data_IF_529292747897
#
_entry.id   IF_529292747897
#
_cell.length_a   1.000
_cell.length_b   1.000
_cell.length_c   1.000
_cell.angle_alpha   90.00
_cell.angle_beta   90.00
_cell.angle_gamma   90.00
#
_symmetry.space_group_name_H-M   'P 1'
#
loop_
_entity.id
_entity.type
_entity.pdbx_description
1 polymer ?
#
# COMPACT_ATOMS: atom_id res chain seq x y z
N UNK A 1 2.35 21.52 -42.39
CA UNK A 1 1.49 21.55 -41.29
C UNK A 1 1.78 20.66 -40.35
N UNK A 2 2.32 20.68 -39.49
CA UNK A 2 2.74 20.06 -38.27
C UNK A 2 1.53 20.70 -37.02
N UNK A 3 0.90 19.89 -36.75
CA UNK A 3 -0.37 20.63 -35.59
C UNK A 3 -0.71 19.12 -35.19
N UNK A 4 0.60 18.70 -34.32
CA UNK A 4 0.58 17.50 -32.71
C UNK A 4 2.22 17.75 -32.31
N UNK A 5 2.07 19.53 -31.80
CA UNK A 5 2.91 19.52 -30.43
C UNK A 5 2.06 19.63 -29.68
N UNK A 6 1.24 18.33 -28.85
CA UNK A 6 0.58 18.44 -27.54
C UNK A 6 2.13 18.47 -26.70
N UNK A 7 1.87 19.80 -26.03
CA UNK A 7 2.75 19.72 -25.23
C UNK A 7 2.68 18.87 -23.73
N UNK A 8 3.44 18.66 -23.62
CA UNK A 8 3.39 17.36 -21.87
C UNK A 8 2.17 18.28 -21.43
N UNK A 9 1.03 17.13 -21.29
CA UNK A 9 -0.03 16.77 -20.30
C UNK A 9 0.55 18.09 -18.30
N UNK A 10 -0.45 19.43 -18.62
CA UNK A 10 -0.63 19.96 -17.56
C UNK A 10 -1.75 18.53 -17.05
N UNK A 11 -1.35 17.54 -16.35
CA UNK A 11 -2.72 16.99 -15.76
C UNK A 11 -3.35 17.65 -14.47
N UNK A 12 -4.68 18.16 -14.54
CA UNK A 12 -5.43 18.30 -13.55
C UNK A 12 -5.17 16.94 -12.66
N UNK A 13 -5.40 18.07 -11.00
CA UNK A 13 -5.14 16.91 -10.10
C UNK A 13 -5.66 15.49 -9.07
N UNK A 14 -5.47 14.97 -10.17
CA UNK A 14 -5.71 13.35 -9.99
C UNK A 14 -4.01 12.99 -9.28
N UNK A 15 -3.86 12.51 -8.18
CA UNK A 15 -2.66 12.33 -7.48
C UNK A 15 -1.52 12.03 -8.33
N UNK A 16 -0.41 12.81 -8.53
CA UNK A 16 0.93 12.68 -9.59
C UNK A 16 1.28 11.24 -9.05
N UNK A 17 1.99 10.38 -10.14
CA UNK A 17 2.22 9.25 -9.77
C UNK A 17 4.14 9.70 -8.64
N UNK A 18 4.40 10.11 -8.39
CA UNK A 18 5.06 11.02 -7.57
C UNK A 18 4.37 10.80 -6.20
N UNK A 19 3.18 11.31 -6.28
CA UNK A 19 2.24 11.13 -4.54
C UNK A 19 2.32 9.69 -4.11
N UNK A 20 1.70 8.91 -5.91
CA UNK A 20 1.62 7.28 -5.06
C UNK A 20 3.32 6.45 -4.61
N UNK A 21 4.25 6.87 -5.16
CA UNK A 21 5.21 6.86 -5.21
C UNK A 21 5.84 7.18 -3.56
N UNK A 22 5.46 8.51 -2.90
CA UNK A 22 5.82 8.63 -1.42
C UNK A 22 4.89 8.04 -0.59
N UNK A 23 3.40 7.59 -0.97
CA UNK A 23 2.81 6.49 -0.15
C UNK A 23 3.20 5.25 -0.09
N UNK A 24 4.12 4.31 -1.43
CA UNK A 24 4.32 3.04 -1.51
C UNK A 24 6.08 3.22 -0.27
N UNK A 25 6.82 4.24 -0.32
CA UNK A 25 7.88 4.56 0.51
C UNK A 25 7.50 4.53 1.81
N UNK A 26 6.63 5.12 2.24
CA UNK A 26 5.77 5.36 3.57
C UNK A 26 5.38 4.43 3.89
N UNK A 27 4.76 3.27 3.43
CA UNK A 27 4.22 1.78 3.63
C UNK A 27 4.96 1.24 3.91
N UNK A 28 6.19 1.01 3.03
CA UNK A 28 7.43 0.22 3.63
C UNK A 28 8.39 0.68 4.69
N UNK A 29 8.07 1.68 4.78
CA UNK A 29 8.95 2.16 5.95
C UNK A 29 8.49 1.73 7.30
N UNK A 30 6.15 1.56 7.26
CA UNK A 30 6.28 1.67 8.19
C UNK A 30 5.94 -0.09 8.44
N UNK A 31 5.69 -1.16 7.37
CA UNK A 31 6.11 -2.40 7.39
C UNK A 31 7.07 -2.56 7.86
N UNK A 32 7.98 -2.43 7.12
CA UNK A 32 10.03 -2.86 8.49
C UNK A 32 9.46 -2.60 9.48
N UNK A 33 9.36 -1.33 10.14
CA UNK A 33 8.86 -1.33 12.00
C UNK A 33 8.38 -2.54 12.32
N UNK A 34 6.94 -2.73 12.03
CA UNK A 34 6.28 -3.77 12.08
C UNK A 34 6.94 -4.60 12.09
N UNK A 35 7.51 -5.69 11.57
CA UNK A 35 8.10 -6.36 11.15
C UNK A 35 9.45 -7.09 12.52
N UNK A 36 9.97 -5.61 12.78
CA UNK A 36 10.93 -5.50 13.81
C UNK A 36 9.78 -5.43 15.19
N UNK A 37 8.98 -5.40 15.01
CA UNK A 37 8.05 -5.59 16.25
C UNK A 37 7.32 -6.86 16.56
N UNK A 38 7.68 -7.60 15.34
CA UNK A 38 7.04 -9.07 15.60
C UNK A 38 5.18 -8.53 15.33
N UNK A 39 4.68 -7.42 15.00
CA UNK A 39 2.98 -7.35 14.84
C UNK A 39 2.81 -7.14 13.30
N UNK A 40 2.00 -8.69 13.40
CA UNK A 40 1.21 -9.07 11.67
C UNK A 40 0.17 -7.92 11.51
N UNK A 41 -0.47 -7.67 12.31
CA UNK A 41 -1.75 -7.06 12.08
C UNK A 41 -1.91 -5.55 12.24
N UNK A 42 -1.50 -4.60 11.22
CA UNK A 42 -1.46 -3.26 11.35
C UNK A 42 -2.51 -2.50 12.25
N UNK A 43 -2.42 -1.96 13.29
CA UNK A 43 -3.08 -1.42 14.26
C UNK A 43 -3.21 -2.17 15.52
N UNK A 44 -2.81 -3.32 15.87
CA UNK A 44 -2.52 -3.71 17.09
C UNK A 44 -1.08 -3.58 17.62
N UNK A 45 -0.21 -2.49 17.20
CA UNK A 45 1.10 -2.01 17.47
C UNK A 45 1.05 -0.92 18.93
N UNK A 46 0.25 -0.97 19.51
CA UNK A 46 0.28 -0.26 20.15
C UNK A 46 0.73 1.39 20.31
N UNK A 47 1.78 1.71 20.68
CA UNK A 47 2.40 3.11 20.41
C UNK A 47 4.04 2.79 19.89
N UNK A 48 3.88 1.65 19.84
CA UNK A 48 5.17 1.12 18.77
C UNK A 48 4.66 1.61 17.21
N UNK A 49 6.15 2.39 16.24
CA UNK A 49 6.07 2.27 15.05
C UNK A 49 5.11 3.58 14.72
N UNK A 50 4.34 4.17 15.88
CA UNK A 50 3.44 5.51 15.58
C UNK A 50 3.99 6.69 14.75
N UNK A 51 5.05 7.12 14.46
CA UNK A 51 5.72 8.14 13.90
C UNK A 51 5.45 7.18 12.53
N UNK A 52 6.01 6.57 11.97
CA UNK A 52 5.88 5.53 10.75
C UNK A 52 3.98 5.86 9.91
N UNK A 53 3.56 5.39 11.23
CA UNK A 53 2.08 5.12 10.94
C UNK A 53 1.68 6.42 10.49
N UNK A 54 1.96 7.43 11.51
CA UNK A 54 1.27 8.87 10.82
C UNK A 54 1.78 9.39 9.42
N UNK A 55 3.14 9.50 9.40
CA UNK A 55 3.68 9.51 7.66
C UNK A 55 2.75 8.60 6.43
N UNK A 56 2.54 7.51 7.09
CA UNK A 56 1.93 6.81 6.12
C UNK A 56 0.35 7.04 5.65
N UNK A 57 -0.07 7.33 7.11
CA UNK A 57 -1.72 7.37 6.79
C UNK A 57 -1.55 8.99 6.09
N UNK A 58 -0.89 10.13 6.02
CA UNK A 58 -0.92 10.93 5.49
C UNK A 58 -0.41 11.22 4.00
N UNK A 59 0.63 10.47 4.11
CA UNK A 59 0.75 10.52 2.53
C UNK A 59 -0.07 9.58 1.71
N UNK A 60 -0.58 8.86 1.82
CA UNK A 60 -1.15 7.67 1.27
C UNK A 60 -2.98 7.88 1.07
N UNK A 61 -3.75 9.25 1.91
CA UNK A 61 -4.90 9.78 1.90
C UNK A 61 -4.56 10.73 0.95
N UNK A 62 -3.58 11.16 0.65
CA UNK A 62 -3.35 12.38 -0.49
C UNK A 62 -3.60 12.18 -1.84
N UNK A 63 -3.02 10.49 -1.82
CA UNK A 63 -3.49 10.24 -3.35
C UNK A 63 -4.07 9.79 -4.09
N UNK A 64 -5.73 10.29 -3.26
CA UNK A 64 -7.00 10.06 -3.98
C UNK A 64 -7.91 10.93 -3.89
N UNK A 65 -7.43 12.46 -3.05
CA UNK A 65 -8.35 13.33 -3.10
C UNK A 65 -8.79 13.81 -4.66
N UNK A 66 -10.10 13.49 -5.46
CA UNK A 66 -11.07 14.14 -6.37
C UNK A 66 -11.24 15.40 -5.91
N UNK A 67 -10.54 16.26 -6.79
CA UNK A 67 -10.80 17.83 -6.23
C UNK A 67 -12.54 17.99 -6.02
N UNK A 68 -13.07 17.91 -6.54
CA UNK A 68 -14.57 17.50 -6.13
C UNK A 68 -15.22 17.51 -5.13
N UNK A 69 -14.53 16.66 -3.93
CA UNK A 69 -14.72 16.65 -2.71
C UNK A 69 -14.40 17.42 -1.56
N UNK A 70 -13.52 18.15 -1.66
CA UNK A 70 -13.05 18.74 -0.82
C UNK A 70 -14.17 19.26 -0.02
N UNK A 71 -14.83 19.91 -0.58
CA UNK A 71 -16.45 20.63 0.59
C UNK A 71 -17.07 19.92 1.57
N UNK A 72 -16.95 18.30 0.91
CA UNK A 72 -18.05 17.12 1.67
C UNK A 72 -16.46 16.24 2.55
N UNK A 73 -15.78 17.02 3.37
CA UNK A 73 -14.70 16.28 4.76
C UNK A 73 -14.99 14.67 5.11
N UNK A 74 -16.18 14.70 5.08
CA UNK A 74 -16.90 13.20 5.29
C UNK A 74 -16.84 12.23 4.32
N UNK A 75 -16.84 12.74 3.15
CA UNK A 75 -17.01 11.61 1.96
C UNK A 75 -15.46 11.15 1.22
N UNK A 76 -14.43 12.14 1.28
CA UNK A 76 -12.70 11.99 1.39
C UNK A 76 -12.52 11.01 1.89
N UNK A 77 -12.64 10.46 3.05
CA UNK A 77 -12.04 9.77 4.23
C UNK A 77 -12.09 8.52 3.77
N UNK A 78 -13.68 8.04 2.92
CA UNK A 78 -13.97 6.68 2.44
C UNK A 78 -13.02 6.23 1.39
N UNK A 79 -12.19 6.86 0.59
CA UNK A 79 -11.56 6.77 -0.47
C UNK A 79 -10.01 5.77 0.07
N UNK A 80 -9.70 6.93 0.47
CA UNK A 80 -8.14 6.92 1.66
C UNK A 80 -8.00 6.03 2.30
N UNK A 81 -9.10 5.67 3.21
CA UNK A 81 -9.11 4.41 4.35
C UNK A 81 -9.15 3.09 3.38
N UNK A 82 -9.71 2.55 2.46
CA UNK A 82 -10.03 1.53 1.90
C UNK A 82 -8.42 1.24 1.06
N UNK A 83 -7.59 2.13 0.81
CA UNK A 83 -6.41 1.63 0.10
C UNK A 83 -4.96 1.51 1.48
N UNK A 84 -5.23 1.72 2.26
CA UNK A 84 -4.61 1.88 3.23
C UNK A 84 -4.58 0.19 4.08
N UNK A 85 -6.05 -0.04 3.85
CA UNK A 85 -6.89 -1.44 4.75
C UNK A 85 -6.67 -2.41 3.72
N UNK A 86 -7.07 -2.07 2.37
CA UNK A 86 -6.51 -3.42 1.41
C UNK A 86 -4.60 -3.47 1.63
N UNK A 87 -3.70 -2.59 2.03
CA UNK A 87 -2.34 -3.32 2.04
C UNK A 87 -2.53 -3.91 3.48
N UNK A 88 -2.89 -3.76 4.31
CA UNK A 88 -2.86 -4.10 5.80
C UNK A 88 -3.48 -5.57 5.45
N UNK A 89 -4.56 -5.59 4.79
CA UNK A 89 -5.56 -7.10 4.63
C UNK A 89 -4.48 -8.31 3.90
N UNK A 90 -3.58 -7.58 2.77
CA UNK A 90 -2.67 -7.88 1.96
C UNK A 90 -1.47 -9.19 2.55
N UNK A 91 -0.94 -7.93 3.69
CA UNK A 91 0.12 -8.13 4.78
C UNK A 91 -0.63 -9.57 5.33
N UNK A 92 -1.59 -9.52 5.71
CA UNK A 92 -2.58 -10.94 6.58
C UNK A 92 -2.40 -12.04 5.61
N UNK A 93 -3.00 -11.98 4.43
CA UNK A 93 -3.32 -12.40 3.31
C UNK A 93 -1.91 -13.85 3.22
N UNK A 94 -1.05 -12.55 2.91
CA UNK A 94 0.92 -13.01 2.37
C UNK A 94 1.28 -14.50 3.69
N UNK A 95 1.25 -13.89 4.83
CA UNK A 95 1.34 -14.47 5.95
C UNK A 95 0.90 -15.86 5.93
N UNK A 96 -0.74 -15.44 5.39
CA UNK A 96 -1.49 -17.17 5.70
C UNK A 96 -1.28 -17.96 4.42
N UNK A 97 -0.87 -17.29 3.48
CA UNK A 97 -0.47 -17.98 2.22
C UNK A 97 0.63 -18.64 2.51
N UNK A 98 1.84 -18.34 3.34
CA UNK A 98 3.36 -18.58 3.27
C UNK A 98 3.52 -20.11 3.58
N UNK A 99 2.48 -20.92 4.63
CA UNK A 99 2.78 -21.77 4.90
C UNK A 99 1.94 -22.95 4.03
N UNK A 100 1.32 -22.68 2.79
CA UNK A 100 0.87 -23.82 1.99
C UNK A 100 1.82 -23.49 1.16
N UNK A 101 2.33 -22.71 0.73
CA UNK A 101 3.32 -22.82 -0.84
C UNK A 101 4.48 -23.04 0.01
N UNK A 102 4.93 -22.77 0.97
CA UNK A 102 5.99 -23.99 1.48
C UNK A 102 5.93 -25.50 1.46
N UNK A 103 4.77 -25.68 1.89
CA UNK A 103 4.31 -27.37 1.65
C UNK A 103 4.65 -27.81 0.53
N UNK A 104 3.72 -26.72 -0.92
CA UNK A 104 3.38 -27.40 -1.93
C UNK A 104 5.18 -27.39 -2.72
N UNK A 105 5.95 -26.39 -2.16
CA UNK A 105 7.35 -26.50 -2.77
C UNK A 105 7.72 -27.52 -2.44
N UNK A 106 7.90 -28.25 -0.92
CA UNK A 106 8.47 -29.34 -0.58
C UNK A 106 8.20 -30.21 -1.31
N UNK A 107 6.62 -30.36 -1.32
CA UNK A 107 6.27 -31.74 -2.17
C UNK A 107 6.85 -31.64 -3.93
N UNK A 108 6.69 -30.35 -4.51
CA UNK A 108 7.04 -30.40 -5.86
C UNK A 108 8.73 -30.49 -5.92
N UNK A 109 9.82 -30.57 -4.45
CA UNK A 109 10.73 -31.03 -4.54
C UNK A 109 11.05 -32.25 -4.37
N UNK A 110 10.34 -32.66 -3.77
CA UNK A 110 10.37 -34.35 -3.22
C UNK A 110 9.93 -35.09 -4.35
N UNK A 111 8.41 -34.80 -5.20
CA UNK A 111 8.85 -35.45 -6.29
C UNK A 111 10.17 -35.31 -7.87
N UNK A 112 10.61 -34.09 -7.46
CA UNK A 112 11.55 -33.95 -8.97
C UNK A 112 12.71 -34.93 -8.49
N UNK A 113 13.40 -35.09 -6.82
CA UNK A 113 14.14 -36.23 -5.85
C UNK A 113 13.71 -37.91 -6.50
N UNK A 114 12.24 -38.18 -6.84
CA UNK A 114 11.83 -39.19 -6.40
C UNK A 114 12.41 -39.54 -8.12
N UNK A 115 12.24 -38.89 -8.98
CA UNK A 115 12.48 -38.75 -10.21
C UNK A 115 13.98 -39.55 -10.97
#
# INVERSE_FOLDING_TARGET
MSWFSRSSSEQSPAATRQDRQKCWESRDQYFECLDGAGVLTAGEEGTACTKSKFQYEKSCAKSWVSTTIQRFVHLVDLNAEHQIDYFNKRRVLAEKQKDMLAQSQLQSQEAKRKL
#
